data_IF_208744496139
#
_entry.id   IF_208744496139
#
_cell.length_a   1.000
_cell.length_b   1.000
_cell.length_c   1.000
_cell.angle_alpha   90.00
_cell.angle_beta   90.00
_cell.angle_gamma   90.00
#
_symmetry.space_group_name_H-M   'P 1'
#
loop_
_entity.id
_entity.type
_entity.pdbx_description
1 polymer ?
#
# COMPACT_ATOMS: atom_id res chain seq x y z
N UNK A 1 -6.38 9.20 -6.54
CA UNK A 1 -5.34 8.05 -6.70
C UNK A 1 -5.82 6.84 -6.07
N UNK A 2 -5.79 5.92 -6.44
CA UNK A 2 -5.86 4.72 -5.85
C UNK A 2 -4.88 3.60 -5.89
N UNK A 3 -4.49 2.77 -5.06
CA UNK A 3 -3.73 1.78 -4.94
C UNK A 3 -4.30 0.22 -4.70
N UNK A 4 -4.15 -0.59 -5.12
CA UNK A 4 -4.35 -2.07 -4.89
C UNK A 4 -2.94 -2.65 -4.72
N UNK A 5 -3.20 -4.18 -3.80
CA UNK A 5 -2.46 -4.12 -2.74
C UNK A 5 -2.49 -5.38 -3.35
N UNK A 6 -1.76 -6.69 -3.31
CA UNK A 6 -1.69 -8.13 -3.40
C UNK A 6 -0.83 -8.40 -2.56
N UNK A 7 -1.26 -9.12 -1.68
CA UNK A 7 0.08 -9.66 -0.21
C UNK A 7 0.26 -11.22 -0.86
N UNK A 8 1.51 -11.46 -0.56
CA UNK A 8 1.79 -13.18 -0.63
C UNK A 8 1.14 -14.28 -0.18
N UNK A 9 0.06 -13.78 0.51
CA UNK A 9 -0.51 -14.67 1.04
C UNK A 9 -1.91 -14.87 0.33
N UNK A 10 -2.23 -14.09 -0.68
CA UNK A 10 -3.48 -13.69 -1.62
C UNK A 10 -4.70 -13.13 -1.28
N UNK A 11 -4.10 -12.20 -0.10
CA UNK A 11 -5.17 -10.85 0.62
C UNK A 11 -4.85 -10.11 -0.11
N UNK A 12 -5.81 -9.14 -0.83
CA UNK A 12 -5.75 -7.85 -1.73
C UNK A 12 -6.45 -6.86 -1.26
N UNK A 13 -6.35 -5.94 -1.02
CA UNK A 13 -6.97 -4.40 -0.56
C UNK A 13 -6.50 -3.53 -1.94
N UNK A 14 -7.59 -2.41 -1.40
CA UNK A 14 -7.85 -1.16 -2.24
C UNK A 14 -7.61 -0.26 -1.85
N UNK A 15 -7.30 0.69 -1.71
CA UNK A 15 -7.50 1.88 -1.07
C UNK A 15 -7.67 3.70 -1.96
N UNK A 16 -8.66 4.18 -1.58
CA UNK A 16 -8.02 5.97 -1.94
C UNK A 16 -7.18 6.46 -1.47
N UNK A 17 -6.09 7.30 -1.71
CA UNK A 17 -4.64 7.67 -1.12
C UNK A 17 -4.48 8.76 -1.44
N UNK A 18 -4.21 9.88 -0.58
CA UNK A 18 -3.50 10.78 -0.85
C UNK A 18 -2.44 10.85 -1.87
N UNK A 19 -1.28 10.19 -0.61
CA UNK A 19 -0.17 10.08 -0.89
C UNK A 19 0.35 8.70 -0.73
N UNK A 20 1.74 8.33 -1.16
CA UNK A 20 2.34 7.32 -1.39
C UNK A 20 3.85 7.57 -1.33
N UNK A 21 4.70 6.69 -0.20
CA UNK A 21 6.18 7.00 -0.07
C UNK A 21 6.78 5.57 0.81
N UNK A 22 8.03 5.19 -0.14
CA UNK A 22 8.80 3.92 0.21
C UNK A 22 9.78 4.63 0.97
N UNK A 23 10.11 3.99 2.27
CA UNK A 23 11.47 4.01 2.78
C UNK A 23 11.76 2.83 3.56
N UNK A 24 13.34 2.37 2.68
CA UNK A 24 13.55 1.38 2.94
C UNK A 24 12.57 -0.06 2.70
N UNK A 25 11.98 -1.07 3.20
CA UNK A 25 11.13 -1.43 3.24
C UNK A 25 10.00 -1.68 3.84
N UNK A 26 9.44 -0.17 4.21
CA UNK A 26 8.46 0.25 4.79
C UNK A 26 7.81 1.10 3.91
N UNK A 27 6.47 0.95 3.48
CA UNK A 27 5.40 1.64 2.69
C UNK A 27 4.28 2.27 3.67
N UNK A 28 4.87 3.49 3.27
CA UNK A 28 3.49 4.32 3.48
C UNK A 28 2.62 4.98 3.06
N UNK A 29 1.28 4.58 3.34
CA UNK A 29 0.22 5.49 2.45
C UNK A 29 -0.72 6.10 3.18
N UNK A 30 -0.60 7.53 2.73
CA UNK A 30 -1.42 8.04 3.35
C UNK A 30 -3.60 8.22 3.10
N UNK A 31 -4.39 8.15 3.48
CA UNK A 31 -5.39 8.00 3.11
C UNK A 31 -6.14 8.94 3.94
N UNK A 32 -7.93 9.36 3.64
CA UNK A 32 -8.21 10.63 3.72
C UNK A 32 -8.58 10.43 5.24
N UNK A 33 -8.06 10.15 6.08
CA UNK A 33 -7.96 9.37 7.65
C UNK A 33 -6.62 9.24 8.57
N UNK A 34 -6.46 8.42 7.90
CA UNK A 34 -5.28 7.13 8.21
C UNK A 34 -4.04 7.18 7.35
N UNK A 35 -3.07 7.19 8.32
CA UNK A 35 -1.77 6.76 7.48
C UNK A 35 -1.38 4.70 7.94
N UNK A 36 -1.35 4.53 7.17
CA UNK A 36 -0.75 2.98 6.93
C UNK A 36 0.51 3.01 6.93
N UNK A 37 1.03 1.83 7.53
CA UNK A 37 2.46 1.09 6.95
C UNK A 37 2.58 -0.36 6.73
N UNK A 38 3.16 -0.45 5.87
CA UNK A 38 2.99 -2.28 5.57
C UNK A 38 4.39 -2.30 5.21
N UNK A 39 4.86 -3.53 4.95
CA UNK A 39 5.93 -3.90 5.23
C UNK A 39 6.57 -4.22 3.79
N UNK A 40 6.78 -4.01 3.40
CA UNK A 40 7.17 -4.53 1.36
C UNK A 40 7.28 -5.83 1.31
N UNK A 41 8.27 -6.87 2.43
CA UNK A 41 8.61 -8.15 2.53
C UNK A 41 6.83 -9.04 2.15
N UNK A 42 5.79 -8.47 2.45
CA UNK A 42 4.41 -8.98 2.47
C UNK A 42 3.95 -8.68 1.39
N UNK A 43 4.24 -7.99 0.24
CA UNK A 43 3.32 -7.98 -0.83
C UNK A 43 4.40 -8.15 -1.70
N UNK A 44 3.17 -8.71 -2.93
CA UNK A 44 3.41 -9.51 -4.57
C UNK A 44 3.22 -8.54 -5.11
N UNK A 45 2.54 -7.71 -5.27
CA UNK A 45 2.15 -7.08 -6.38
C UNK A 45 1.58 -5.47 -5.93
N UNK A 46 2.13 -4.41 -6.72
CA UNK A 46 1.56 -3.18 -6.14
C UNK A 46 0.69 -2.45 -7.13
N UNK A 47 0.17 -1.69 -7.47
CA UNK A 47 -0.35 -0.94 -8.77
C UNK A 47 -1.45 0.31 -8.09
N UNK A 48 -0.86 1.12 -9.05
CA UNK A 48 -1.10 3.07 -8.34
C UNK A 48 -1.65 3.29 -9.54
N UNK A 49 -3.24 4.01 -9.51
CA UNK A 49 -3.62 4.23 -10.53
C UNK A 49 -4.46 5.62 -10.42
#
# INVERSE_FOLDING_TARGET
>A
MIIYIKYKNGHVENYKIKSFTMVNSTIRIETDGDILYLDYSDIEDIQIN
#
